data_IF_357192160796
#
_entry.id   IF_357192160796
#
_cell.length_a   1.000
_cell.length_b   1.000
_cell.length_c   1.000
_cell.angle_alpha   90.00
_cell.angle_beta   90.00
_cell.angle_gamma   90.00
#
_symmetry.space_group_name_H-M   'P 1'
#
loop_
_entity.id
_entity.type
_entity.pdbx_description
1 polymer ?
#
# COMPACT_ATOMS: atom_id res chain seq x y z
N UNK A 1 9.79 51.95 12.56
CA UNK A 1 9.55 53.30 12.48
C UNK A 1 9.05 53.77 14.28
N UNK A 2 9.46 55.00 14.79
CA UNK A 2 8.82 55.08 15.97
C UNK A 2 7.16 55.43 15.37
N UNK A 3 6.20 55.08 16.22
CA UNK A 3 5.45 55.17 16.16
C UNK A 3 4.15 56.21 17.31
N UNK A 4 4.64 57.64 17.22
CA UNK A 4 4.36 58.50 18.05
C UNK A 4 2.57 59.02 17.99
N UNK A 5 2.33 59.31 18.35
CA UNK A 5 0.55 60.34 17.83
C UNK A 5 0.57 61.02 16.98
N UNK A 6 1.32 62.07 17.21
CA UNK A 6 1.41 63.28 16.30
C UNK A 6 1.67 62.54 14.63
N UNK A 7 2.14 61.65 14.53
CA UNK A 7 2.82 60.74 13.39
C UNK A 7 1.80 59.97 12.67
N UNK A 8 0.76 59.65 13.86
CA UNK A 8 -0.55 58.74 12.94
C UNK A 8 -0.96 59.90 12.63
N UNK A 9 -1.35 60.97 13.49
CA UNK A 9 -2.08 61.76 13.15
C UNK A 9 -2.07 62.08 11.66
N UNK A 10 -0.37 62.98 11.08
CA UNK A 10 -0.20 63.63 10.24
C UNK A 10 -0.41 62.64 8.84
N UNK A 11 0.05 61.33 9.36
CA UNK A 11 0.04 60.34 8.00
C UNK A 11 -0.98 59.98 7.32
N UNK A 12 -2.23 59.76 8.65
CA UNK A 12 -3.72 59.96 8.58
C UNK A 12 -4.20 60.75 7.52
N UNK A 13 -3.92 62.56 7.94
CA UNK A 13 -4.71 63.06 6.87
C UNK A 13 -3.46 62.99 5.18
N UNK A 14 -2.35 62.60 5.28
CA UNK A 14 -1.81 62.61 3.89
C UNK A 14 -2.59 61.40 3.33
N UNK A 15 -2.58 59.88 4.15
CA UNK A 15 -3.39 59.25 3.13
C UNK A 15 -4.89 59.81 2.77
N UNK A 16 -5.41 60.24 3.97
CA UNK A 16 -7.03 60.70 3.03
C UNK A 16 -7.08 61.71 2.19
N UNK A 17 -6.11 62.37 2.56
CA UNK A 17 -5.83 63.74 1.53
C UNK A 17 -5.38 62.59 0.06
N UNK A 18 -4.88 61.77 0.18
CA UNK A 18 -4.31 61.05 -1.08
C UNK A 18 -2.94 61.28 -2.10
N UNK A 19 -2.12 62.19 -0.62
CA UNK A 19 -0.98 62.52 -0.77
C UNK A 19 -0.12 61.42 -0.86
N UNK A 20 -0.30 60.54 -0.06
CA UNK A 20 0.67 59.08 0.04
C UNK A 20 0.46 58.12 -0.73
N UNK A 21 1.69 58.15 -1.87
CA UNK A 21 1.94 57.22 -2.80
C UNK A 21 2.90 56.03 -2.96
N UNK A 22 2.64 54.83 -4.39
CA UNK A 22 3.22 53.60 -3.64
C UNK A 22 3.60 53.63 -2.32
N UNK A 23 4.85 53.29 -2.12
CA UNK A 23 5.78 51.80 -0.64
C UNK A 23 5.13 52.71 -0.02
N UNK A 24 5.03 54.19 0.38
CA UNK A 24 4.50 54.54 1.65
C UNK A 24 2.90 54.73 1.98
N UNK A 25 2.86 54.32 0.93
CA UNK A 25 0.75 54.49 1.42
C UNK A 25 0.76 52.85 1.65
N UNK A 26 1.19 51.46 0.37
CA UNK A 26 1.05 50.18 0.95
C UNK A 26 1.43 50.02 2.43
N UNK A 27 2.49 50.79 2.96
CA UNK A 27 3.24 50.25 4.24
C UNK A 27 2.01 51.50 5.41
N UNK A 28 1.57 51.68 5.17
CA UNK A 28 0.37 52.97 5.44
C UNK A 28 -0.99 51.84 5.68
N UNK A 29 -1.26 51.69 4.92
CA UNK A 29 -2.85 50.51 4.67
C UNK A 29 -2.67 49.11 5.57
N UNK A 30 -0.48 48.69 5.06
CA UNK A 30 -0.24 47.61 5.90
C UNK A 30 -0.58 47.59 7.54
N UNK A 31 -0.32 49.11 8.00
CA UNK A 31 -0.54 49.14 9.67
C UNK A 31 -1.78 49.64 9.94
N UNK A 32 -2.60 50.12 8.87
CA UNK A 32 -3.89 50.32 9.55
C UNK A 32 -4.77 49.25 9.94
N UNK A 33 -4.49 47.98 9.00
CA UNK A 33 -4.51 46.76 9.31
C UNK A 33 -4.39 45.75 10.53
N UNK A 34 -3.51 46.56 11.52
CA UNK A 34 -2.63 45.76 12.66
C UNK A 34 -3.42 46.81 13.89
N UNK A 35 -3.45 48.39 13.40
CA UNK A 35 -3.77 49.43 14.82
C UNK A 35 -4.95 49.60 14.55
N UNK A 36 -6.02 49.50 15.25
CA UNK A 36 -7.16 50.12 15.56
C UNK A 36 -7.23 51.37 15.64
N UNK A 37 -6.20 52.35 16.69
CA UNK A 37 -5.86 54.02 16.57
C UNK A 37 -5.43 54.38 15.11
N UNK A 38 -4.84 53.55 14.33
CA UNK A 38 -4.81 54.07 13.25
C UNK A 38 -6.17 54.35 12.38
N UNK A 39 -6.54 53.28 12.56
CA UNK A 39 -7.95 53.40 11.39
C UNK A 39 -8.48 54.52 12.35
N UNK A 40 -8.98 54.95 13.70
CA UNK A 40 -9.84 55.64 14.31
C UNK A 40 -9.00 57.28 13.74
N UNK A 41 -7.88 57.52 13.62
CA UNK A 41 -7.64 58.50 12.86
C UNK A 41 -7.34 58.92 11.70
N UNK A 42 -7.29 57.98 10.86
CA UNK A 42 -8.36 58.26 9.07
C UNK A 42 -9.70 58.21 9.12
N UNK A 43 -10.33 57.37 10.18
CA UNK A 43 -11.79 57.84 9.92
C UNK A 43 -12.40 59.53 10.24
N UNK A 44 -11.41 59.63 11.65
CA UNK A 44 -12.00 60.99 12.19
C UNK A 44 -11.28 62.04 10.88
N UNK A 45 -10.48 61.95 10.02
CA UNK A 45 -9.93 62.52 8.76
C UNK A 45 -10.62 62.40 7.54
N UNK A 46 -11.07 61.05 7.52
CA UNK A 46 -12.25 61.19 6.47
C UNK A 46 -13.93 62.11 6.67
N UNK A 47 -13.92 61.55 7.90
CA UNK A 47 -15.23 62.77 8.17
C UNK A 47 -15.16 64.03 8.06
N UNK A 48 -13.79 64.67 8.49
CA UNK A 48 -13.84 66.24 8.53
C UNK A 48 -13.53 66.33 7.08
N UNK A 49 -12.73 65.91 6.21
CA UNK A 49 -12.69 65.97 4.67
C UNK A 49 -13.68 65.43 4.20
N UNK A 50 -14.43 64.86 4.35
CA UNK A 50 -15.76 64.57 2.89
C UNK A 50 -16.70 65.60 3.59
N UNK A 51 -17.15 66.16 4.29
CA UNK A 51 -17.87 67.86 4.09
C UNK A 51 -17.12 68.91 3.11
N UNK A 52 -15.93 68.47 2.75
CA UNK A 52 -15.83 68.97 1.35
C UNK A 52 -16.16 68.84 0.48
N UNK A 53 -16.53 67.39 0.25
CA UNK A 53 -17.28 66.78 -0.74
C UNK A 53 -18.81 67.62 -1.12
N UNK A 54 -19.41 67.68 -0.19
CA UNK A 54 -20.97 68.35 -0.36
C UNK A 54 -21.26 69.74 -0.70
N UNK A 55 -19.76 70.05 -1.04
CA UNK A 55 -20.01 71.46 -1.72
C UNK A 55 -19.35 71.12 -3.22
N UNK A 56 -19.31 69.94 -3.94
CA UNK A 56 -18.60 69.87 -4.87
C UNK A 56 -20.26 69.71 -5.66
N UNK A 57 -20.22 70.47 -6.99
CA UNK A 57 -21.79 70.41 -7.23
C UNK A 57 -21.89 68.86 -8.31
N UNK A 58 -23.06 68.53 -8.42
CA UNK A 58 -23.03 66.97 -8.93
C UNK A 58 -23.21 67.32 -10.49
N UNK A 59 -22.46 65.87 -10.41
CA UNK A 59 -21.97 66.22 -11.99
C UNK A 59 -22.44 64.26 -12.48
N UNK A 60 -23.36 64.22 -13.42
CA UNK A 60 -24.03 62.88 -13.63
C UNK A 60 -22.88 62.27 -14.59
N UNK A 61 -22.13 60.88 -14.35
CA UNK A 61 -20.98 60.15 -14.66
C UNK A 61 -21.79 59.62 -15.58
N UNK A 62 -21.12 59.30 -16.96
CA UNK A 62 -21.49 58.49 -18.37
C UNK A 62 -22.39 56.91 -17.65
N UNK A 63 -23.34 57.02 -18.40
CA UNK A 63 -23.30 55.13 -17.99
C UNK A 63 -22.46 54.22 -18.24
N UNK A 64 -21.72 54.51 -19.25
CA UNK A 64 -20.90 53.10 -19.17
C UNK A 64 -19.94 53.02 -18.22
N UNK A 65 -19.77 54.16 -17.10
CA UNK A 65 -19.30 53.72 -15.88
C UNK A 65 -19.90 53.25 -15.03
N UNK A 66 -20.65 53.05 -15.12
CA UNK A 66 -21.71 52.48 -14.09
C UNK A 66 -21.78 50.71 -14.51
N UNK A 67 -22.25 50.74 -15.48
CA UNK A 67 -21.47 49.39 -16.25
C UNK A 67 -20.64 48.56 -16.44
N UNK A 68 -19.52 49.59 -16.44
CA UNK A 68 -18.11 48.68 -16.30
C UNK A 68 -17.68 48.32 -14.62
N UNK A 69 -18.45 48.99 -13.82
CA UNK A 69 -18.28 48.82 -12.18
C UNK A 69 -19.05 47.76 -12.13
N UNK A 70 -20.68 47.30 -12.55
CA UNK A 70 -21.29 46.51 -12.53
C UNK A 70 -20.46 45.14 -13.10
N UNK A 71 -19.80 45.25 -14.67
CA UNK A 71 -18.85 43.96 -14.93
C UNK A 71 -17.96 43.69 -14.22
N UNK A 72 -17.16 44.60 -13.51
CA UNK A 72 -16.01 43.81 -12.70
C UNK A 72 -16.43 43.58 -11.23
N UNK A 73 -17.61 43.53 -10.56
CA UNK A 73 -17.63 43.58 -9.44
C UNK A 73 -18.50 42.19 -9.57
N UNK A 74 -19.23 42.42 -10.58
CA UNK A 74 -20.24 41.18 -10.79
C UNK A 74 -20.06 40.80 -12.23
N UNK A 75 -18.33 40.08 -12.67
CA UNK A 75 -18.25 39.45 -13.82
C UNK A 75 -19.61 38.33 -14.39
N UNK A 76 -20.60 38.59 -14.47
CA UNK A 76 -21.17 37.78 -15.52
C UNK A 76 -20.42 36.62 -15.86
N UNK A 77 -20.69 35.58 -15.14
CA UNK A 77 -20.04 34.05 -15.86
C UNK A 77 -20.91 33.66 -17.09
N UNK A 78 -20.80 34.37 -18.09
CA UNK A 78 -20.20 34.57 -19.31
C UNK A 78 -19.89 33.34 -19.45
N UNK A 79 -19.96 31.93 -19.38
CA UNK A 79 -19.49 30.92 -19.47
C UNK A 79 -18.86 31.07 -20.87
N UNK A 80 -17.36 31.54 -20.64
CA UNK A 80 -16.28 31.49 -21.84
C UNK A 80 -16.72 30.29 -22.20
N UNK A 81 -16.97 30.14 -23.71
CA UNK A 81 -17.03 28.73 -24.43
C UNK A 81 -15.35 28.44 -23.96
N UNK A 82 -14.94 27.57 -23.24
CA UNK A 82 -14.15 27.19 -22.57
C UNK A 82 -13.43 26.79 -23.91
N UNK A 83 -11.71 27.45 -23.99
CA UNK A 83 -11.08 27.64 -25.42
C UNK A 83 -10.86 26.50 -26.10
N UNK A 84 -11.54 26.00 -26.63
CA UNK A 84 -11.34 25.06 -27.67
C UNK A 84 -9.62 25.06 -27.66
N UNK A 85 -9.33 24.23 -26.67
CA UNK A 85 -7.30 23.88 -26.63
C UNK A 85 -7.48 22.77 -27.61
N UNK A 86 -7.08 23.64 -28.69
CA UNK A 86 -6.26 22.86 -29.86
C UNK A 86 -5.88 21.27 -29.22
N UNK A 87 -6.88 20.79 -29.62
CA UNK A 87 -6.74 19.53 -28.74
C UNK A 87 -5.12 19.10 -29.15
N UNK A 88 -3.98 19.19 -28.12
CA UNK A 88 -2.61 18.42 -28.22
C UNK A 88 -2.46 17.12 -28.42
N UNK A 89 -3.05 16.58 -29.12
CA UNK A 89 -3.48 15.31 -29.65
C UNK A 89 -1.76 13.92 -29.06
N UNK A 90 -1.24 15.19 -28.60
CA UNK A 90 0.00 14.44 -27.75
C UNK A 90 -1.01 13.67 -26.54
N UNK A 91 -1.86 14.42 -25.64
CA UNK A 91 -2.15 14.23 -24.22
C UNK A 91 -3.24 12.92 -24.40
N UNK A 92 -4.24 12.96 -25.03
CA UNK A 92 -4.50 11.89 -25.35
C UNK A 92 -4.31 10.06 -25.66
N UNK A 93 -3.31 10.77 -26.28
CA UNK A 93 -2.16 9.48 -26.80
C UNK A 93 -1.53 8.38 -25.15
N UNK A 94 -1.37 9.59 -24.16
CA UNK A 94 -0.71 9.49 -22.89
C UNK A 94 -1.88 8.42 -22.14
N UNK A 95 -3.06 8.87 -22.14
CA UNK A 95 -4.24 8.44 -21.63
C UNK A 95 -4.39 6.90 -22.12
N UNK A 96 -4.54 6.98 -23.32
CA UNK A 96 -4.79 5.20 -23.74
C UNK A 96 -3.35 4.19 -23.41
N UNK A 97 -2.39 4.70 -23.71
CA UNK A 97 -1.44 3.95 -22.97
C UNK A 97 -1.44 3.79 -21.72
N UNK A 98 -1.21 4.71 -20.69
CA UNK A 98 -1.74 4.42 -19.29
C UNK A 98 -2.57 3.29 -19.08
N UNK A 99 -4.16 3.12 -19.53
CA UNK A 99 -5.03 2.60 -19.65
C UNK A 99 -4.61 0.97 -20.41
N UNK A 100 -4.09 0.79 -21.41
CA UNK A 100 -3.18 -0.63 -21.83
C UNK A 100 -2.53 -1.34 -20.42
N UNK A 101 -1.69 0.07 -20.07
CA UNK A 101 -0.74 -0.67 -18.85
C UNK A 101 -1.72 -1.01 -17.21
N UNK A 102 -2.88 -0.30 -17.62
CA UNK A 102 -3.63 -1.11 -16.79
C UNK A 102 -4.39 -2.22 -16.25
N UNK A 103 -4.78 -2.03 -18.06
CA UNK A 103 -5.30 -3.58 -17.87
C UNK A 103 -4.23 -4.82 -17.92
N UNK A 104 -3.08 -4.44 -18.14
CA UNK A 104 -2.14 -5.45 -18.41
C UNK A 104 -1.49 -6.08 -17.07
N UNK A 105 -1.29 -4.60 -15.77
CA UNK A 105 -1.23 -5.22 -14.56
C UNK A 105 -2.48 -5.55 -14.28
N UNK A 106 -3.75 -5.20 -14.21
CA UNK A 106 -5.07 -5.98 -14.07
C UNK A 106 -5.01 -7.35 -14.24
N UNK A 107 -4.57 -7.21 -15.30
CA UNK A 107 -4.54 -9.32 -16.00
C UNK A 107 -3.66 -9.85 -15.27
N UNK A 108 -2.44 -9.41 -15.06
CA UNK A 108 -1.41 -9.40 -14.16
C UNK A 108 -1.25 -10.04 -13.15
N UNK A 109 -2.33 -9.18 -12.41
CA UNK A 109 -2.88 -9.72 -11.09
C UNK A 109 -3.51 -10.62 -10.74
N UNK A 110 -4.47 -10.70 -11.92
CA UNK A 110 -5.58 -11.58 -11.66
C UNK A 110 -4.90 -13.00 -11.93
N UNK A 111 -3.84 -13.14 -13.09
CA UNK A 111 -3.13 -14.53 -13.65
C UNK A 111 -2.20 -14.67 -12.48
N UNK A 112 -1.86 -13.77 -11.14
CA UNK A 112 -1.30 -14.33 -10.33
C UNK A 112 -1.74 -15.87 -9.48
N UNK A 113 -0.59 -17.01 -9.68
CA UNK A 113 -1.48 -18.41 -9.38
C UNK A 113 -1.54 -17.63 -7.41
N UNK A 114 -2.67 -17.96 -7.00
CA UNK A 114 -2.84 -18.25 -5.55
C UNK A 114 -1.28 -18.92 -5.19
N UNK A 115 -0.96 -18.23 -3.62
CA UNK A 115 0.37 -18.35 -2.90
C UNK A 115 -0.95 -19.80 -2.22
N UNK A 116 0.42 -21.16 -3.21
CA UNK A 116 -0.85 -22.31 -2.13
C UNK A 116 -0.07 -22.13 -1.11
N UNK A 117 -0.94 -23.10 -0.16
CA UNK A 117 -0.18 -23.07 1.20
C UNK A 117 1.03 -24.03 1.09
N UNK A 118 1.79 -23.50 1.75
CA UNK A 118 3.16 -24.16 2.11
C UNK A 118 2.70 -25.09 3.29
N UNK A 119 2.22 -26.30 3.23
CA UNK A 119 2.32 -26.52 4.27
C UNK A 119 3.73 -27.07 5.28
N UNK A 120 3.99 -26.55 5.95
CA UNK A 120 5.04 -26.12 6.54
C UNK A 120 5.46 -26.78 7.51
N UNK A 121 5.92 -27.40 7.79
CA UNK A 121 7.06 -28.83 9.03
C UNK A 121 5.89 -29.50 10.03
N UNK A 122 6.04 -30.59 10.06
CA UNK A 122 5.97 -31.47 11.23
C UNK A 122 7.30 -31.35 12.14
N UNK A 123 7.43 -30.90 13.19
CA UNK A 123 8.67 -30.98 14.00
C UNK A 123 8.36 -32.53 14.69
N UNK A 124 9.00 -33.40 14.24
CA UNK A 124 9.07 -34.51 15.04
C UNK A 124 9.89 -34.40 16.19
N UNK A 125 9.29 -34.10 17.60
CA UNK A 125 9.85 -34.17 18.57
C UNK A 125 10.28 -35.57 19.47
N UNK A 126 11.40 -35.80 19.48
CA UNK A 126 11.72 -36.75 19.96
C UNK A 126 12.69 -36.81 21.44
N UNK A 127 12.13 -37.72 21.98
CA UNK A 127 12.94 -37.81 23.44
C UNK A 127 14.51 -37.96 23.32
N UNK A 128 15.50 -37.47 24.19
CA UNK A 128 16.92 -37.06 23.38
C UNK A 128 17.54 -38.05 23.04
N UNK A 129 17.19 -38.80 22.32
CA UNK A 129 18.13 -39.84 21.33
C UNK A 129 17.53 -39.91 19.90
N UNK A 130 16.54 -39.73 19.70
CA UNK A 130 15.79 -40.22 18.82
C UNK A 130 16.11 -39.29 17.18
N UNK A 131 16.18 -39.92 16.17
CA UNK A 131 16.71 -39.31 14.93
C UNK A 131 15.41 -37.98 14.30
N UNK A 132 15.99 -36.60 14.58
CA UNK A 132 15.15 -35.52 13.89
C UNK A 132 15.13 -35.33 12.89
N UNK A 133 13.85 -35.57 11.93
CA UNK A 133 13.45 -35.30 10.41
C UNK A 133 12.64 -33.98 10.20
N UNK A 134 12.34 -33.35 9.17
CA UNK A 134 12.40 -32.67 8.99
C UNK A 134 11.16 -32.92 7.72
N UNK A 135 9.96 -32.89 7.23
CA UNK A 135 9.36 -33.01 6.15
C UNK A 135 9.06 -31.55 5.70
N UNK A 136 9.05 -31.49 4.97
CA UNK A 136 8.31 -30.15 4.20
C UNK A 136 7.48 -30.82 2.54
N UNK A 137 6.00 -30.54 1.88
CA UNK A 137 5.57 -30.05 0.95
C UNK A 137 5.03 -29.15 0.31
N UNK A 138 5.56 -29.54 -0.90
CA UNK A 138 5.28 -28.28 -1.75
C UNK A 138 4.22 -28.79 -2.78
N UNK A 139 3.41 -28.18 -2.56
CA UNK A 139 2.23 -27.96 -3.99
C UNK A 139 2.35 -27.97 -4.75
N UNK A 140 3.45 -26.74 -4.81
CA UNK A 140 3.37 -26.45 -6.41
C UNK A 140 4.27 -27.32 -7.43
N UNK A 141 5.32 -28.58 -6.97
CA UNK A 141 6.27 -29.65 -7.73
C UNK A 141 5.34 -30.67 -7.47
N UNK A 142 4.33 -30.84 -6.65
CA UNK A 142 4.06 -32.07 -6.03
C UNK A 142 5.05 -33.25 -5.31
N UNK A 143 5.51 -32.68 -4.78
CA UNK A 143 6.72 -32.80 -4.41
C UNK A 143 6.96 -33.10 -2.68
N UNK A 144 6.88 -34.34 -2.39
CA UNK A 144 7.37 -34.56 -0.53
C UNK A 144 9.07 -34.34 -0.58
N UNK A 145 9.63 -33.59 0.70
CA UNK A 145 10.45 -33.96 0.46
C UNK A 145 10.96 -33.86 2.14
N UNK A 146 11.83 -34.47 2.07
CA UNK A 146 11.81 -35.10 3.70
C UNK A 146 14.33 -34.86 4.44
N UNK A 147 14.05 -33.81 5.16
CA UNK A 147 15.44 -33.80 5.46
C UNK A 147 15.98 -33.88 6.71
N UNK A 148 17.21 -35.32 6.61
CA UNK A 148 17.37 -36.01 8.20
C UNK A 148 18.30 -34.04 8.76
N UNK A 149 17.81 -34.16 10.26
CA UNK A 149 18.35 -33.14 10.88
C UNK A 149 19.18 -33.50 11.80
N UNK A 150 18.84 -34.95 12.31
CA UNK A 150 20.44 -35.63 13.33
C UNK A 150 20.57 -37.32 13.22
N UNK A 151 19.44 -37.53 12.40
CA UNK A 151 19.46 -39.05 11.67
C UNK A 151 20.84 -39.71 11.52
N UNK A 152 20.91 -40.90 12.72
CA UNK A 152 21.78 -41.85 12.60
C UNK A 152 21.27 -43.13 11.37
N UNK A 153 22.31 -43.57 10.39
CA UNK A 153 21.93 -44.47 10.01
C UNK A 153 21.55 -45.97 10.23
N UNK A 154 20.34 -46.66 9.69
CA UNK A 154 19.83 -47.21 10.00
C UNK A 154 21.02 -48.66 10.58
N UNK A 155 20.15 -49.94 11.59
CA UNK A 155 20.79 -50.66 11.67
C UNK A 155 21.26 -51.67 10.54
N UNK A 156 22.34 -52.35 10.61
CA UNK A 156 23.30 -52.97 9.43
C UNK A 156 22.75 -53.73 9.00
N UNK A 157 22.05 -53.73 7.44
CA UNK A 157 21.30 -54.53 6.83
C UNK A 157 20.34 -54.30 6.61
N UNK A 158 19.20 -52.92 7.42
CA UNK A 158 18.24 -52.42 7.10
C UNK A 158 18.12 -50.98 6.66
N UNK A 159 16.80 -50.46 6.33
CA UNK A 159 16.80 -49.18 5.91
C UNK A 159 15.38 -48.17 5.62
N UNK A 160 15.52 -47.37 6.44
CA UNK A 160 14.31 -46.45 6.59
C UNK A 160 13.75 -46.61 5.72
N UNK A 161 12.25 -46.56 5.27
CA UNK A 161 11.13 -46.53 4.52
C UNK A 161 10.39 -45.31 5.20
N UNK A 162 9.83 -44.75 3.84
CA UNK A 162 8.52 -43.44 4.80
C UNK A 162 7.63 -43.91 3.74
N UNK A 163 5.94 -43.82 4.84
CA UNK A 163 4.87 -43.76 4.56
C UNK A 163 3.59 -43.29 5.37
N UNK A 164 3.13 -42.91 3.85
CA UNK A 164 1.70 -42.40 4.27
C UNK A 164 0.70 -42.89 4.84
N UNK A 165 -0.01 -42.80 6.12
CA UNK A 165 -1.15 -43.60 6.96
C UNK A 165 -2.24 -42.84 6.89
N UNK A 166 -3.43 -43.73 6.24
CA UNK A 166 -4.33 -42.85 6.13
C UNK A 166 -5.49 -43.38 7.43
N UNK A 167 -6.26 -43.04 7.07
CA UNK A 167 -7.58 -42.99 8.24
C UNK A 167 -8.09 -44.23 8.49
N UNK A 168 -8.27 -44.48 7.07
CA UNK A 168 -8.82 -45.79 6.92
C UNK A 168 -8.42 -46.26 5.63
N UNK A 169 -7.50 -47.46 5.17
CA UNK A 169 -6.93 -48.26 4.38
C UNK A 169 -5.56 -48.98 4.59
N UNK A 170 -4.95 -49.33 3.70
CA UNK A 170 -4.04 -49.92 4.14
C UNK A 170 -2.94 -48.93 4.08
N UNK A 171 -1.36 -48.75 4.94
CA UNK A 171 -0.35 -47.67 4.63
C UNK A 171 0.39 -47.81 2.94
N UNK A 172 0.49 -46.38 2.69
CA UNK A 172 1.21 -45.99 1.18
C UNK A 172 2.74 -45.87 0.92
N UNK A 173 3.51 -46.59 0.54
CA UNK A 173 5.03 -46.63 0.59
C UNK A 173 5.42 -45.41 -0.13
N UNK A 174 5.84 -44.24 0.12
CA UNK A 174 6.37 -43.50 -0.39
C UNK A 174 8.12 -43.42 -0.28
N UNK A 175 8.64 -44.14 -0.41
CA UNK A 175 10.30 -45.68 -0.77
C UNK A 175 11.24 -45.03 0.56
N UNK A 176 12.05 -45.83 -0.04
CA UNK A 176 13.07 -45.53 0.96
C UNK A 176 13.75 -44.71 1.29
N UNK A 177 14.22 -44.23 2.13
CA UNK A 177 14.98 -42.90 3.00
C UNK A 177 16.47 -43.21 3.04
N UNK A 178 17.60 -42.09 1.98
CA UNK A 178 19.20 -42.25 2.07
C UNK A 178 19.19 -41.45 3.27
N UNK A 179 19.77 -42.16 4.11
CA UNK A 179 20.69 -41.38 5.24
C UNK A 179 22.05 -40.20 5.03
N UNK A 180 21.71 -39.23 5.37
CA UNK A 180 22.54 -38.22 4.98
C UNK A 180 22.05 -37.09 4.04
N UNK A 181 21.21 -37.35 3.12
CA UNK A 181 20.89 -36.98 2.01
C UNK A 181 19.14 -35.80 2.39
N UNK A 182 19.63 -35.56 1.18
CA UNK A 182 17.46 -34.77 1.76
C UNK A 182 17.39 -35.88 -0.08
N UNK A 183 15.88 -36.28 0.60
CA UNK A 183 15.00 -37.51 0.14
C UNK A 183 14.16 -35.92 -0.30
N UNK A 184 13.91 -36.64 -1.75
CA UNK A 184 12.53 -35.67 -2.81
C UNK A 184 11.96 -36.80 -3.77
N UNK A 185 10.42 -37.14 -3.03
CA UNK A 185 9.69 -37.95 -3.73
C UNK A 185 9.05 -36.99 -4.56
N UNK A 186 7.95 -37.48 -5.64
CA UNK A 186 6.89 -37.19 -6.52
C UNK A 186 5.71 -38.13 -5.88
N UNK A 187 4.51 -37.63 -5.33
CA UNK A 187 3.62 -38.04 -4.95
C UNK A 187 2.87 -38.06 -6.25
N UNK A 188 2.24 -39.56 -6.46
CA UNK A 188 1.21 -39.90 -7.19
C UNK A 188 -0.10 -38.80 -6.81
N UNK A 189 -0.97 -38.99 -7.67
CA UNK A 189 -2.44 -38.31 -7.22
C UNK A 189 -3.07 -38.92 -5.82
N UNK A 190 -3.01 -40.70 -6.11
CA UNK A 190 -3.68 -41.31 -4.85
C UNK A 190 -2.87 -40.97 -4.00
N UNK A 191 -1.29 -40.61 -3.86
CA UNK A 191 -0.54 -40.31 -2.19
C UNK A 191 -1.17 -39.21 -1.74
N UNK A 192 -1.13 -37.74 -3.11
CA UNK A 192 -1.69 -36.90 -2.18
C UNK A 192 -3.17 -36.67 -2.36
N UNK A 193 -4.03 -37.16 -2.60
CA UNK A 193 -5.20 -37.26 -1.75
C UNK A 193 -5.11 -38.01 -0.61
N UNK A 194 -4.76 -38.90 -0.26
CA UNK A 194 -4.16 -39.88 0.98
C UNK A 194 -3.74 -39.45 1.77
N UNK A 195 -3.01 -38.42 1.62
CA UNK A 195 -1.84 -37.43 2.56
C UNK A 195 -2.85 -36.15 2.77
N UNK A 196 -3.46 -35.65 2.26
CA UNK A 196 -4.21 -34.48 2.52
C UNK A 196 -5.24 -34.30 3.40
N UNK A 197 -5.81 -35.71 3.38
CA UNK A 197 -7.13 -36.52 4.08
C UNK A 197 -6.37 -36.77 5.57
N UNK A 198 -5.08 -37.75 5.63
CA UNK A 198 -5.23 -38.04 6.88
C UNK A 198 -4.07 -37.30 7.49
N UNK A 199 -3.36 -36.58 6.56
CA UNK A 199 -1.62 -35.60 7.16
C UNK A 199 -0.90 -36.12 8.34
N UNK A 200 -0.89 -37.72 8.18
CA UNK A 200 -0.23 -38.74 9.31
C UNK A 200 1.13 -39.32 8.23
N UNK A 201 2.22 -39.59 8.52
CA UNK A 201 3.29 -39.78 8.01
C UNK A 201 3.57 -40.80 9.06
N UNK A 202 4.72 -41.89 8.71
CA UNK A 202 5.05 -42.80 9.11
C UNK A 202 6.35 -42.91 8.61
N UNK A 203 7.40 -43.79 9.55
CA UNK A 203 9.08 -44.09 9.29
C UNK A 203 9.03 -45.84 9.65
N UNK A 204 9.19 -46.54 9.26
CA UNK A 204 9.77 -47.76 9.58
C UNK A 204 10.84 -48.56 9.29
N UNK A 205 11.19 -49.21 10.55
CA UNK A 205 12.88 -49.98 9.58
C UNK A 205 12.49 -50.82 8.91
N UNK A 206 12.87 -51.52 7.91
CA UNK A 206 12.27 -52.06 6.89
C UNK A 206 14.15 -52.91 6.32
N UNK A 207 13.32 -54.07 6.11
CA UNK A 207 14.89 -54.82 5.48
C UNK A 207 15.56 -54.28 4.52
N UNK A 208 17.13 -54.33 3.99
CA UNK A 208 17.51 -53.68 2.87
C UNK A 208 16.83 -53.74 1.63
N UNK A 209 16.60 -52.52 1.40
CA UNK A 209 15.67 -51.74 0.09
C UNK A 209 14.38 -52.08 0.32
N UNK A 210 13.95 -52.03 1.70
CA UNK A 210 12.59 -51.53 1.72
C UNK A 210 11.23 -52.58 2.28
N UNK A 211 10.75 -52.81 2.08
CA UNK A 211 9.57 -53.53 2.25
C UNK A 211 9.24 -54.41 1.50
N UNK A 212 9.11 -55.81 1.38
CA UNK A 212 9.17 -56.44 1.13
C UNK A 212 7.69 -56.49 -0.13
N UNK A 213 6.35 -56.26 0.92
CA UNK A 213 5.16 -56.71 1.16
C UNK A 213 4.24 -55.47 0.83
N UNK A 214 4.51 -53.98 0.61
CA UNK A 214 4.18 -52.99 0.47
C UNK A 214 3.10 -52.71 1.30
N UNK A 215 3.22 -53.36 2.45
CA UNK A 215 2.72 -53.06 4.11
C UNK A 215 4.14 -52.74 4.83
N UNK A 216 4.19 -52.23 6.05
CA UNK A 216 5.15 -51.69 7.11
C UNK A 216 5.67 -53.37 7.43
N UNK A 217 6.86 -54.24 7.55
CA UNK A 217 6.71 -55.41 7.52
C UNK A 217 7.64 -55.25 8.92
N UNK A 218 8.39 -53.73 9.04
CA UNK A 218 9.37 -53.76 10.50
C UNK A 218 8.72 -53.34 11.37
N UNK A 219 9.24 -52.50 12.70
CA UNK A 219 9.00 -51.45 13.67
C UNK A 219 8.46 -50.37 13.50
N UNK A 220 7.49 -49.72 13.67
CA UNK A 220 7.27 -48.48 13.19
C UNK A 220 8.06 -47.61 14.23
N UNK A 221 8.73 -47.04 13.89
CA UNK A 221 9.69 -45.66 14.71
C UNK A 221 9.09 -44.59 14.86
N UNK A 222 8.21 -44.00 14.20
CA UNK A 222 8.12 -42.68 14.21
C UNK A 222 6.59 -42.30 13.47
N UNK A 223 5.30 -41.56 13.93
CA UNK A 223 4.69 -41.32 13.40
C UNK A 223 4.13 -39.78 13.69
N UNK A 224 3.69 -38.90 12.65
CA UNK A 224 3.71 -37.69 12.80
C UNK A 224 2.63 -37.22 11.70
N UNK A 225 1.91 -35.86 12.50
CA UNK A 225 0.73 -35.22 11.76
C UNK A 225 1.56 -34.54 11.07
N UNK A 226 1.32 -33.86 9.64
CA UNK A 226 1.58 -33.12 8.68
C UNK A 226 0.49 -31.36 9.47
N UNK A 227 0.76 -29.87 9.56
CA UNK A 227 -0.26 -28.81 10.07
C UNK A 227 0.33 -28.01 9.04
N UNK A 228 -0.84 -27.32 8.50
CA UNK A 228 -0.50 -25.62 7.81
C UNK A 228 -0.36 -24.87 8.52
N UNK A 229 0.93 -24.10 7.81
CA UNK A 229 1.17 -22.62 9.07
C UNK A 229 0.40 -21.83 8.33
#
# INVERSE_FOLDING_TARGET
>A
MKKTPERIESLAAEYVLGSLKGKARNRFERWMMESGRVRQEVWYWEEKLGQLGDRVPEREPPESVWLAIQQRLWPQETKRPAPRQAANRVWPAWSLLATAAAVVLAVMLVQQPAPEPTLSGAIVQADVSDPLWLVSESGRDNRLRLRSVAATSAEVGKDYELWIVPDNGDPLSLGVIPVGEVYQVELTDEARETLSQSRTLAISLEPRGGSPTGAPTGPILHVTKLYEL
#
